data_IF_943515994194
#
_entry.id   IF_943515994194
#
_cell.length_a   1.000
_cell.length_b   1.000
_cell.length_c   1.000
_cell.angle_alpha   90.00
_cell.angle_beta   90.00
_cell.angle_gamma   90.00
#
_symmetry.space_group_name_H-M   'P 1'
#
loop_
_entity.id
_entity.type
_entity.pdbx_description
1 polymer ?
#
# COMPACT_ATOMS: atom_id res chain seq x y z
N UNK A 1 -26.94 6.07 15.01
CA UNK A 1 -27.54 7.19 15.40
C UNK A 1 -26.30 7.42 16.42
N UNK A 2 -26.33 9.29 15.99
CA UNK A 2 -25.34 9.69 16.97
C UNK A 2 -25.49 10.00 17.88
N UNK A 3 -24.39 9.62 19.20
CA UNK A 3 -24.89 10.10 20.50
C UNK A 3 -25.00 11.69 20.74
N UNK A 4 -25.33 11.58 22.44
CA UNK A 4 -26.05 13.29 22.40
C UNK A 4 -24.76 14.10 22.77
N UNK A 5 -23.62 13.69 22.66
CA UNK A 5 -22.30 14.32 22.82
C UNK A 5 -22.10 14.71 21.50
N UNK A 6 -21.72 13.63 20.27
CA UNK A 6 -21.40 13.69 18.87
C UNK A 6 -22.38 14.49 18.38
N UNK A 7 -23.68 14.55 18.58
CA UNK A 7 -24.45 16.46 18.19
C UNK A 7 -24.42 17.23 18.57
N UNK A 8 -24.43 17.54 19.87
CA UNK A 8 -23.39 18.71 20.35
C UNK A 8 -21.86 19.34 19.59
N UNK A 9 -21.05 18.22 19.38
CA UNK A 9 -20.08 18.52 18.48
C UNK A 9 -20.27 18.88 17.13
N UNK A 10 -21.47 18.39 16.33
CA UNK A 10 -21.84 18.41 15.01
C UNK A 10 -22.85 19.84 15.04
N UNK A 11 -23.51 20.21 16.06
CA UNK A 11 -23.58 21.65 16.26
C UNK A 11 -22.84 22.83 16.44
N UNK A 12 -21.75 22.55 17.13
CA UNK A 12 -20.27 23.43 17.34
C UNK A 12 -19.76 23.58 15.61
N UNK A 13 -19.43 22.38 15.07
CA UNK A 13 -18.74 22.10 13.66
C UNK A 13 -19.40 23.10 12.32
N UNK A 14 -21.25 23.03 12.89
CA UNK A 14 -21.99 23.67 12.00
C UNK A 14 -21.54 25.19 11.68
N UNK A 15 -21.83 25.89 13.13
CA UNK A 15 -22.06 27.03 13.94
C UNK A 15 -20.78 27.94 13.39
N UNK A 16 -19.75 27.20 13.59
CA UNK A 16 -18.01 27.28 13.25
C UNK A 16 -17.89 27.48 11.50
N UNK A 17 -18.39 26.90 10.72
CA UNK A 17 -18.49 26.64 9.22
C UNK A 17 -18.30 27.56 8.69
N UNK A 18 -19.06 28.88 8.71
CA UNK A 18 -18.75 30.00 7.95
C UNK A 18 -17.34 30.78 7.87
N UNK A 19 -16.74 30.54 9.47
CA UNK A 19 -15.37 31.45 9.64
C UNK A 19 -14.40 30.31 9.09
N UNK A 20 -14.41 29.07 8.24
CA UNK A 20 -13.38 28.27 8.48
C UNK A 20 -14.04 28.44 6.52
N UNK A 21 -14.61 29.04 6.33
CA UNK A 21 -14.86 29.30 4.34
C UNK A 21 -13.60 29.72 3.40
N UNK A 22 -13.06 29.75 3.29
CA UNK A 22 -11.33 30.23 2.60
C UNK A 22 -10.53 30.53 3.36
N UNK A 23 -10.63 30.13 4.77
CA UNK A 23 -9.27 29.75 5.79
C UNK A 23 -7.95 28.85 5.19
N UNK A 24 -6.73 28.97 5.51
CA UNK A 24 -5.95 28.37 5.04
C UNK A 24 -5.13 28.21 6.22
N UNK A 25 -5.37 26.80 6.49
CA UNK A 25 -4.57 26.60 7.84
C UNK A 25 -3.50 26.76 7.72
N UNK A 26 -1.85 27.24 8.68
CA UNK A 26 -0.74 27.09 8.54
C UNK A 26 0.09 26.04 8.54
N UNK A 27 0.30 25.64 7.87
CA UNK A 27 1.91 24.62 7.60
C UNK A 27 3.17 25.15 8.46
N UNK A 28 2.66 23.82 9.32
CA UNK A 28 3.91 23.68 10.80
C UNK A 28 5.39 23.55 9.58
N UNK A 29 6.64 24.30 10.59
CA UNK A 29 7.61 23.74 10.49
C UNK A 29 8.15 22.88 10.56
N UNK A 30 9.23 22.63 10.13
CA UNK A 30 10.24 21.35 10.52
C UNK A 30 10.55 20.68 11.65
N UNK A 31 10.81 21.77 12.12
CA UNK A 31 10.51 22.05 14.13
C UNK A 31 9.65 21.21 14.65
N UNK A 32 8.52 21.97 14.28
CA UNK A 32 7.32 21.48 14.73
C UNK A 32 7.14 20.13 14.79
N UNK A 33 7.04 19.87 13.13
CA UNK A 33 6.86 18.53 12.51
C UNK A 33 7.65 17.40 12.94
N UNK A 34 9.06 17.33 13.45
CA UNK A 34 9.69 17.02 14.51
C UNK A 34 9.31 16.75 15.49
N UNK A 35 8.76 17.62 15.91
CA UNK A 35 8.76 17.42 17.29
C UNK A 35 6.87 16.62 17.69
N UNK A 36 6.20 16.87 17.05
CA UNK A 36 5.15 16.66 16.94
C UNK A 36 4.50 15.14 16.81
N UNK A 37 5.82 14.51 15.44
CA UNK A 37 6.06 12.88 15.08
C UNK A 37 6.47 12.03 17.08
N UNK A 38 7.63 12.95 17.52
CA UNK A 38 8.38 12.14 18.36
C UNK A 38 6.95 12.10 19.45
N UNK A 39 6.20 12.74 19.51
CA UNK A 39 5.67 12.91 20.52
C UNK A 39 4.24 12.19 20.57
N UNK A 40 3.84 11.93 19.44
CA UNK A 40 2.33 11.54 18.83
C UNK A 40 2.40 10.23 17.62
N UNK A 41 3.21 10.16 17.08
CA UNK A 41 3.72 8.90 16.08
C UNK A 41 3.69 8.14 16.99
N UNK A 42 3.02 7.07 16.33
CA UNK A 42 3.33 5.66 17.57
C UNK A 42 4.80 4.68 17.06
N UNK A 43 5.54 4.99 15.60
CA UNK A 43 6.56 4.38 15.16
C UNK A 43 7.67 5.18 15.65
N UNK A 44 7.49 6.24 16.35
CA UNK A 44 8.48 7.14 16.96
C UNK A 44 9.05 6.57 18.43
N UNK A 45 8.34 5.49 19.31
CA UNK A 45 8.13 4.78 20.35
C UNK A 45 9.31 3.83 20.16
N UNK A 46 10.52 3.67 20.91
CA UNK A 46 11.59 2.68 20.75
C UNK A 46 11.21 1.47 21.55
N UNK A 47 9.33 1.60 21.57
CA UNK A 47 8.76 0.26 21.93
C UNK A 47 8.32 -0.70 20.91
N UNK A 48 8.10 0.34 20.27
CA UNK A 48 7.56 -0.68 18.63
C UNK A 48 8.38 -1.07 18.17
N UNK A 49 9.49 -1.23 18.03
CA UNK A 49 10.41 -1.83 17.67
C UNK A 49 11.47 -2.54 18.00
N UNK A 50 12.03 -3.99 17.60
CA UNK A 50 12.83 -4.92 17.93
C UNK A 50 14.04 -5.07 16.95
N UNK A 51 15.03 -5.56 17.73
CA UNK A 51 16.33 -5.95 16.79
C UNK A 51 16.12 -7.53 16.06
N UNK A 52 16.32 -7.55 15.24
CA UNK A 52 15.80 -8.69 14.19
C UNK A 52 17.63 -9.57 14.55
N UNK A 53 16.93 -10.81 14.85
CA UNK A 53 18.42 -11.98 15.34
C UNK A 53 18.49 -12.69 14.39
N UNK A 54 18.28 -12.80 13.08
CA UNK A 54 18.62 -14.05 12.44
C UNK A 54 18.01 -13.46 10.97
N UNK A 55 18.74 -13.96 9.94
CA UNK A 55 18.75 -13.44 8.25
C UNK A 55 19.32 -12.83 8.04
N UNK A 56 19.83 -11.85 7.15
CA UNK A 56 20.49 -10.73 6.63
C UNK A 56 20.40 -9.92 7.00
N UNK A 57 19.16 -9.40 7.66
CA UNK A 57 19.11 -8.01 8.35
C UNK A 57 19.37 -8.13 9.54
N UNK A 58 20.21 -8.94 10.45
CA UNK A 58 20.70 -9.04 11.42
C UNK A 58 21.34 -8.08 12.36
N UNK A 59 20.79 -7.86 13.02
CA UNK A 59 21.31 -6.42 13.86
C UNK A 59 20.65 -5.18 13.84
N UNK A 60 19.69 -5.33 12.91
CA UNK A 60 18.87 -3.89 12.31
C UNK A 60 17.49 -3.70 13.17
N UNK A 61 16.75 -3.36 13.11
CA UNK A 61 15.51 -2.57 13.89
C UNK A 61 14.80 -3.02 12.96
N UNK A 62 12.87 -3.37 13.05
CA UNK A 62 12.27 -3.80 12.45
C UNK A 62 10.68 -3.72 13.83
N UNK A 63 9.68 -3.25 13.04
CA UNK A 63 8.77 -3.57 13.47
C UNK A 63 8.50 -4.41 14.42
N UNK A 64 7.82 -4.52 15.95
CA UNK A 64 8.05 -5.78 16.35
C UNK A 64 7.24 -6.98 15.92
N UNK A 65 5.88 -6.77 15.34
CA UNK A 65 5.54 -8.25 14.87
C UNK A 65 6.07 -8.39 13.54
N UNK A 66 6.36 -7.41 12.57
CA UNK A 66 7.57 -7.92 11.38
C UNK A 66 8.63 -9.03 12.43
N UNK A 67 9.49 -8.53 13.03
CA UNK A 67 10.35 -9.33 13.50
C UNK A 67 10.19 -10.90 14.28
N UNK A 68 8.77 -10.79 15.22
CA UNK A 68 8.07 -12.07 15.40
C UNK A 68 7.77 -13.06 13.98
N UNK A 69 7.37 -12.33 13.12
CA UNK A 69 7.19 -13.21 12.01
C UNK A 69 8.77 -13.35 11.07
N UNK A 70 9.43 -12.88 11.17
CA UNK A 70 11.29 -13.37 10.76
C UNK A 70 11.55 -14.31 11.75
N UNK A 71 11.45 -14.22 12.79
CA UNK A 71 12.34 -15.74 13.87
C UNK A 71 11.18 -16.90 13.75
N UNK A 72 9.85 -16.45 13.33
CA UNK A 72 9.12 -18.11 13.09
C UNK A 72 9.60 -19.04 11.94
N UNK A 73 9.67 -20.22 12.38
CA UNK A 73 10.38 -20.90 11.54
C UNK A 73 8.61 -21.58 10.51
N UNK A 74 9.17 -22.27 9.68
CA UNK A 74 8.50 -22.82 8.32
C UNK A 74 7.67 -24.19 9.58
N UNK A 75 5.98 -24.34 9.13
CA UNK A 75 5.44 -25.13 9.43
C UNK A 75 5.63 -26.32 8.62
N UNK A 76 5.98 -26.34 7.20
CA UNK A 76 5.77 -27.27 6.44
C UNK A 76 7.30 -28.41 6.75
N UNK A 77 7.00 -29.60 6.88
CA UNK A 77 7.61 -30.33 6.93
C UNK A 77 7.87 -31.52 5.59
N UNK A 78 9.26 -31.92 5.79
CA UNK A 78 9.54 -32.23 4.69
C UNK A 78 8.75 -33.58 4.02
N UNK A 79 8.05 -34.18 4.90
CA UNK A 79 7.50 -35.09 4.17
C UNK A 79 6.13 -35.10 3.94
N UNK A 80 5.57 -33.72 4.23
CA UNK A 80 4.36 -32.85 3.86
C UNK A 80 4.36 -32.52 2.10
N UNK A 81 5.56 -32.81 1.11
CA UNK A 81 5.33 -32.64 0.18
C UNK A 81 6.14 -33.46 -0.62
N UNK A 82 5.99 -34.06 -1.56
CA UNK A 82 6.99 -34.96 -2.74
C UNK A 82 7.30 -33.91 -3.87
N UNK A 83 8.64 -33.44 -3.72
CA UNK A 83 8.95 -32.30 -4.73
C UNK A 83 9.11 -32.85 -6.28
N UNK A 84 9.37 -34.34 -5.88
CA UNK A 84 9.70 -35.05 -7.69
C UNK A 84 7.97 -34.86 -8.88
N UNK A 85 7.11 -34.60 -7.81
CA UNK A 85 5.41 -34.53 -8.03
C UNK A 85 5.41 -32.86 -8.66
N UNK A 86 5.25 -32.64 -9.64
CA UNK A 86 5.66 -31.33 -10.44
C UNK A 86 3.89 -30.97 -10.76
N UNK A 87 3.18 -30.49 -10.06
CA UNK A 87 1.83 -29.69 -10.52
C UNK A 87 1.75 -28.84 -11.59
N UNK A 88 2.38 -28.26 -11.57
CA UNK A 88 2.56 -26.75 -12.56
C UNK A 88 4.20 -26.40 -12.66
N UNK A 89 4.37 -26.36 -13.83
CA UNK A 89 5.83 -25.95 -14.92
C UNK A 89 5.28 -24.72 -15.93
N UNK A 90 5.98 -23.45 -15.25
CA UNK A 90 6.02 -22.43 -16.29
C UNK A 90 7.46 -21.60 -16.08
N UNK A 91 7.31 -20.70 -17.25
CA UNK A 91 8.50 -19.45 -17.24
C UNK A 91 8.80 -18.62 -16.17
N UNK A 92 7.11 -18.01 -15.73
CA UNK A 92 7.34 -17.28 -14.91
C UNK A 92 6.16 -17.88 -13.49
N UNK A 93 6.43 -18.02 -12.41
CA UNK A 93 5.51 -18.01 -11.62
C UNK A 93 5.42 -16.44 -10.61
N UNK A 94 3.97 -15.99 -10.67
CA UNK A 94 4.10 -14.26 -10.23
C UNK A 94 2.90 -14.86 -8.72
N UNK A 95 3.85 -14.63 -7.93
CA UNK A 95 2.88 -14.76 -6.38
C UNK A 95 2.58 -13.50 -5.71
N UNK A 96 1.24 -13.43 -5.71
CA UNK A 96 -0.18 -12.07 -5.71
C UNK A 96 -0.87 -12.01 -7.08
N UNK A 97 -1.98 -11.67 -6.70
CA UNK A 97 -2.79 -11.21 -7.59
C UNK A 97 -3.62 -9.70 -7.58
N UNK A 98 -2.78 -8.95 -6.36
CA UNK A 98 -2.97 -7.67 -6.47
C UNK A 98 -1.84 -6.61 -8.25
N UNK A 99 -2.27 -5.36 -8.14
CA UNK A 99 -1.66 -4.94 -9.39
C UNK A 99 -0.30 -5.08 -9.59
N UNK A 100 0.72 -5.44 -9.00
CA UNK A 100 1.47 -4.99 -8.95
C UNK A 100 2.17 -6.90 -9.99
N UNK A 101 1.36 -7.62 -9.27
CA UNK A 101 1.10 -8.83 -9.73
C UNK A 101 0.70 -9.26 -11.10
N UNK A 102 -0.43 -8.32 -11.37
CA UNK A 102 -0.94 -8.41 -12.57
C UNK A 102 -0.47 -7.89 -13.82
N UNK A 103 -0.12 -6.80 -13.50
CA UNK A 103 0.73 -6.18 -14.23
C UNK A 103 2.19 -6.50 -14.63
N UNK A 104 2.92 -7.78 -13.73
CA UNK A 104 3.81 -8.52 -14.44
C UNK A 104 3.87 -9.52 -14.45
N UNK A 105 2.47 -10.30 -14.55
CA UNK A 105 2.24 -11.34 -15.35
C UNK A 105 1.97 -10.90 -17.38
N UNK A 106 0.78 -9.70 -17.15
CA UNK A 106 0.87 -8.75 -18.43
C UNK A 106 1.79 -8.94 -19.17
N UNK A 107 3.05 -8.41 -18.50
CA UNK A 107 4.28 -7.88 -19.19
C UNK A 107 5.03 -8.80 -19.47
N UNK A 108 5.11 -10.41 -19.17
CA UNK A 108 6.02 -11.16 -19.01
C UNK A 108 5.15 -11.94 -20.19
N UNK A 109 3.75 -12.36 -19.94
CA UNK A 109 3.32 -13.01 -20.89
C UNK A 109 3.36 -12.27 -22.45
N UNK A 110 3.26 -10.80 -22.39
CA UNK A 110 3.69 -10.03 -23.49
C UNK A 110 5.18 -9.99 -24.55
N UNK A 111 5.89 -10.49 -23.21
CA UNK A 111 7.10 -10.80 -23.91
C UNK A 111 7.47 -12.45 -24.18
N UNK A 112 6.43 -13.03 -24.39
CA UNK A 112 6.28 -14.58 -25.00
C UNK A 112 6.57 -15.53 -23.64
N UNK A 113 6.58 -15.50 -22.59
CA UNK A 113 6.90 -16.50 -21.55
C UNK A 113 5.48 -17.00 -21.03
N UNK A 114 5.54 -18.17 -20.74
CA UNK A 114 4.53 -19.50 -20.38
C UNK A 114 4.58 -18.19 -18.54
N UNK A 115 3.55 -18.09 -18.65
CA UNK A 115 2.90 -17.51 -16.88
C UNK A 115 1.92 -18.00 -16.51
N UNK A 116 2.00 -17.53 -15.06
CA UNK A 116 0.99 -18.30 -14.03
C UNK A 116 0.90 -17.12 -12.89
N UNK A 117 -0.30 -16.77 -12.61
CA UNK A 117 -0.41 -16.18 -10.98
C UNK A 117 -1.01 -17.07 -10.30
N UNK A 118 -0.42 -16.98 -8.73
CA UNK A 118 -1.06 -17.71 -7.72
C UNK A 118 -1.11 -16.95 -6.82
N UNK A 119 -2.58 -16.81 -6.10
CA UNK A 119 -3.10 -16.02 -5.30
C UNK A 119 -3.72 -16.85 -3.97
N UNK A 120 -3.44 -16.06 -3.31
CA UNK A 120 -4.16 -16.75 -1.53
C UNK A 120 -5.87 -16.46 -1.52
N UNK A 121 -6.12 -15.24 -2.18
CA UNK A 121 -7.41 -15.05 -2.04
C UNK A 121 -7.49 -14.72 -4.37
N UNK A 122 -8.84 -14.36 -4.37
CA UNK A 122 -8.95 -13.66 -5.80
C UNK A 122 -8.69 -13.01 -6.12
N UNK A 123 -7.68 -12.59 -7.83
CA UNK A 123 -7.76 -12.23 -8.54
C UNK A 123 -8.10 -10.88 -8.25
N UNK A 124 -7.44 -10.28 -7.60
CA UNK A 124 -8.06 -8.04 -7.40
C UNK A 124 -8.32 -8.26 -6.21
N UNK A 125 -8.45 -9.03 -5.67
CA UNK A 125 -8.77 -9.34 -3.63
C UNK A 125 -7.30 -8.55 -2.76
N UNK A 126 -7.23 -7.29 -3.29
CA UNK A 126 -5.65 -6.76 -3.05
C UNK A 126 -5.73 -5.59 -2.07
N UNK A 127 -4.65 -4.48 -1.86
CA UNK A 127 -4.73 -3.39 -1.52
C UNK A 127 -4.94 -2.01 -2.93
N UNK A 128 -4.47 -2.66 -3.65
CA UNK A 128 -5.13 -2.03 -5.30
C UNK A 128 -6.33 -1.86 -5.31
N UNK A 129 -6.98 -2.81 -5.02
CA UNK A 129 -8.77 -2.70 -5.34
C UNK A 129 -8.46 -1.42 -4.32
N UNK A 130 -8.46 -1.15 -2.87
CA UNK A 130 -9.12 -0.88 -2.30
C UNK A 130 -8.59 0.93 -1.97
N UNK A 131 -7.90 1.27 -2.95
CA UNK A 131 -7.02 2.74 -3.03
C UNK A 131 -7.90 3.48 -3.91
N UNK A 132 -8.05 4.56 -3.41
CA UNK A 132 -9.54 5.92 -3.52
C UNK A 132 -9.11 6.92 -4.48
N UNK A 133 -7.73 7.44 -3.49
CA UNK A 133 -7.04 8.66 -4.07
C UNK A 133 -6.98 9.29 -5.91
N UNK A 134 -6.19 7.77 -5.99
CA UNK A 134 -5.41 8.30 -7.16
C UNK A 134 -3.92 7.68 -7.16
N UNK A 135 -3.18 8.10 -8.57
CA UNK A 135 -1.79 7.28 -8.37
C UNK A 135 -1.19 8.72 -8.83
N UNK A 136 0.00 8.86 -9.06
CA UNK A 136 0.64 10.33 -8.92
C UNK A 136 2.05 10.18 -10.28
N UNK A 137 1.75 10.94 -11.48
CA UNK A 137 3.08 11.00 -12.32
C UNK A 137 3.24 12.24 -12.89
N UNK A 138 4.55 12.73 -13.15
CA UNK A 138 4.43 14.16 -13.96
C UNK A 138 4.60 14.14 -15.43
N UNK A 139 3.08 13.73 -15.49
CA UNK A 139 2.95 14.12 -17.20
C UNK A 139 2.73 15.07 -17.58
N UNK A 140 2.20 16.64 -17.18
CA UNK A 140 2.19 17.89 -17.69
C UNK A 140 3.00 18.96 -17.80
N UNK A 141 2.77 20.00 -18.57
CA UNK A 141 4.03 20.97 -18.72
C UNK A 141 4.64 21.56 -17.78
N UNK A 142 3.49 21.89 -16.53
CA UNK A 142 3.93 22.50 -15.47
C UNK A 142 4.55 22.05 -14.41
N UNK A 143 5.11 20.36 -14.84
CA UNK A 143 5.35 19.76 -13.97
C UNK A 143 6.25 19.09 -14.33
N UNK A 144 7.24 18.33 -13.60
CA UNK A 144 8.57 17.26 -14.21
C UNK A 144 8.48 15.80 -12.98
N UNK A 145 9.48 14.75 -14.02
CA UNK A 145 9.30 13.79 -12.96
C UNK A 145 10.85 14.31 -11.91
N UNK A 146 11.59 14.88 -12.31
CA UNK A 146 12.57 15.91 -11.22
C UNK A 146 12.16 16.50 -10.35
N UNK A 147 10.81 17.14 -10.26
CA UNK A 147 9.51 18.01 -9.44
C UNK A 147 9.28 16.67 -8.71
N UNK A 148 8.74 16.04 -8.98
CA UNK A 148 8.21 14.72 -8.60
C UNK A 148 8.83 13.68 -7.35
N UNK A 149 10.86 14.01 -8.22
CA UNK A 149 11.26 13.13 -6.80
C UNK A 149 11.20 13.81 -5.79
N UNK A 150 12.00 15.30 -5.58
CA UNK A 150 11.93 16.51 -5.13
C UNK A 150 11.07 16.28 -3.67
N UNK A 151 9.59 16.40 -4.49
CA UNK A 151 8.65 16.22 -3.44
C UNK A 151 8.65 15.05 -2.51
N UNK A 152 8.62 13.98 -3.67
CA UNK A 152 8.72 12.06 -2.62
C UNK A 152 9.79 12.24 -1.57
N UNK A 153 10.87 12.60 -2.41
CA UNK A 153 12.61 12.56 -1.14
C UNK A 153 12.29 12.87 0.00
N UNK A 154 11.54 14.45 0.17
CA UNK A 154 11.43 15.04 0.87
C UNK A 154 10.50 14.60 1.76
N UNK A 155 8.84 14.27 1.32
CA UNK A 155 8.23 13.63 2.28
C UNK A 155 8.42 12.69 3.02
N UNK A 156 9.14 11.72 2.47
CA UNK A 156 9.86 10.97 2.58
C UNK A 156 10.96 10.79 3.62
N UNK A 157 11.19 12.06 4.08
CA UNK A 157 12.31 12.37 5.18
C UNK A 157 13.74 12.24 4.80
N UNK A 158 13.86 12.18 3.37
CA UNK A 158 15.63 11.77 2.80
C UNK A 158 15.91 10.23 2.64
N UNK A 159 14.38 9.23 3.44
CA UNK A 159 14.97 8.08 3.59
C UNK A 159 15.02 7.04 2.33
N UNK A 160 14.41 7.49 1.27
CA UNK A 160 14.54 6.67 -0.39
C UNK A 160 15.84 6.53 -0.33
N UNK A 161 15.67 5.17 -0.73
CA UNK A 161 16.94 5.19 -1.81
C UNK A 161 16.86 6.11 -3.19
N UNK A 162 18.08 6.84 -3.86
CA UNK A 162 17.66 7.64 -4.79
C UNK A 162 17.50 7.16 -5.43
N UNK A 163 17.85 5.67 -6.28
CA UNK A 163 18.15 4.85 -7.67
C UNK A 163 16.39 4.26 -7.95
N UNK A 164 15.80 3.95 -6.76
CA UNK A 164 14.60 3.47 -6.91
C UNK A 164 13.73 4.53 -7.09
N UNK A 165 13.87 5.22 -6.18
CA UNK A 165 12.96 6.84 -6.32
C UNK A 165 12.85 7.17 -7.97
N UNK A 166 14.19 7.27 -8.21
CA UNK A 166 14.66 7.96 -9.59
C UNK A 166 13.75 6.99 -10.43
N UNK A 167 13.67 5.86 -10.91
CA UNK A 167 12.94 5.16 -11.76
C UNK A 167 11.76 5.21 -11.39
N UNK A 168 11.22 4.88 -10.50
CA UNK A 168 9.87 5.54 -10.15
C UNK A 168 8.68 6.57 -10.62
N UNK A 169 9.89 8.01 -10.50
CA UNK A 169 9.22 8.66 -10.96
C UNK A 169 9.13 9.25 -12.32
N UNK A 170 10.53 8.82 -12.82
CA UNK A 170 10.83 8.36 -14.21
C UNK A 170 10.02 7.61 -15.18
N UNK A 171 9.72 6.41 -14.48
CA UNK A 171 8.63 5.82 -15.45
C UNK A 171 7.26 6.11 -14.67
N UNK A 172 6.95 6.62 -14.22
CA UNK A 172 5.41 6.97 -13.91
C UNK A 172 4.66 7.57 -15.00
N UNK A 173 4.93 8.47 -15.46
CA UNK A 173 3.92 8.72 -16.92
C UNK A 173 4.20 7.37 -17.91
N UNK A 174 4.69 6.82 -18.04
CA UNK A 174 4.86 5.65 -19.08
C UNK A 174 3.53 5.01 -18.87
N UNK A 175 3.64 4.34 -17.10
CA UNK A 175 2.64 3.75 -16.48
C UNK A 175 1.50 4.60 -16.42
N UNK A 176 0.93 5.36 -16.71
CA UNK A 176 -0.24 6.04 -16.51
C UNK A 176 -0.79 6.08 -17.74
N UNK A 177 0.65 6.03 -19.08
CA UNK A 177 0.15 6.37 -20.53
C UNK A 177 -0.48 4.47 -20.92
N UNK A 178 0.39 3.33 -20.44
CA UNK A 178 -0.29 2.15 -20.17
C UNK A 178 -1.33 1.95 -19.77
N UNK A 179 -1.89 2.02 -18.77
CA UNK A 179 -2.80 1.96 -18.02
C UNK A 179 -4.58 2.88 -18.91
N UNK A 180 -4.12 3.76 -18.97
CA UNK A 180 -5.00 4.66 -19.84
C UNK A 180 -5.79 3.84 -21.31
N UNK A 181 -4.22 3.19 -22.35
CA UNK A 181 -4.26 2.65 -22.98
C UNK A 181 -4.57 0.75 -22.89
N UNK A 182 -4.79 0.41 -22.04
CA UNK A 182 -5.46 -1.12 -21.08
C UNK A 182 -7.16 -0.93 -21.17
N UNK A 183 -7.48 0.88 -21.05
CA UNK A 183 -8.86 1.05 -21.07
C UNK A 183 -9.11 1.81 -19.17
N UNK A 184 -8.46 2.21 -18.34
CA UNK A 184 -8.64 2.90 -17.19
C UNK A 184 -9.31 3.92 -17.29
N UNK A 185 -10.13 4.02 -16.49
CA UNK A 185 -10.98 5.02 -17.21
C UNK A 185 -10.90 6.06 -15.67
N UNK A 186 -9.41 7.11 -16.25
CA UNK A 186 -9.23 8.17 -15.63
C UNK A 186 -9.61 9.55 -15.80
N UNK A 187 -10.25 10.30 -14.83
CA UNK A 187 -11.00 11.27 -15.03
C UNK A 187 -10.41 12.41 -16.47
N UNK A 188 -11.32 12.69 -16.74
CA UNK A 188 -10.77 13.45 -18.21
C UNK A 188 -11.93 14.79 -18.06
N UNK A 189 -11.20 15.90 -18.91
CA UNK A 189 -11.92 17.16 -19.61
C UNK A 189 -12.71 16.71 -20.79
N UNK A 190 -13.62 17.84 -21.01
CA UNK A 190 -14.07 17.98 -22.40
C UNK A 190 -13.36 17.15 -23.49
N UNK A 191 -12.22 18.07 -23.90
CA UNK A 191 -11.34 17.65 -25.03
C UNK A 191 -10.07 16.31 -24.75
N UNK A 192 -10.57 15.36 -23.74
CA UNK A 192 -9.82 14.11 -23.08
C UNK A 192 -8.79 14.21 -22.62
N UNK A 193 -8.29 15.34 -22.03
CA UNK A 193 -7.19 15.50 -21.54
C UNK A 193 -7.45 15.02 -20.09
N UNK A 194 -6.52 14.32 -19.59
CA UNK A 194 -6.94 13.58 -17.70
C UNK A 194 -5.95 14.92 -16.91
N UNK A 195 -7.09 15.06 -16.17
CA UNK A 195 -7.55 16.07 -15.16
C UNK A 195 -6.28 15.07 -14.19
N UNK A 196 -5.88 16.23 -13.27
CA UNK A 196 -4.95 15.78 -12.02
C UNK A 196 -5.23 16.63 -10.95
N UNK A 197 -5.03 16.61 -9.96
CA UNK A 197 -5.57 17.03 -8.92
C UNK A 197 -4.01 17.31 -7.85
N UNK A 198 -4.07 17.88 -6.58
CA UNK A 198 -2.90 18.11 -5.73
C UNK A 198 -3.32 16.47 -4.55
N UNK A 199 -2.21 15.91 -4.28
CA UNK A 199 -2.19 15.02 -3.23
C UNK A 199 -1.80 15.76 -1.99
N UNK A 200 -1.63 14.52 -0.64
CA UNK A 200 -1.02 15.26 0.73
C UNK A 200 0.88 15.45 0.41
N UNK A 201 1.42 16.71 0.94
CA UNK A 201 2.78 17.19 0.68
C UNK A 201 3.41 17.25 -0.93
N UNK A 202 2.48 17.17 -2.10
CA UNK A 202 2.77 17.38 -3.42
C UNK A 202 3.14 19.43 -3.53
N UNK A 203 3.94 19.53 -4.43
CA UNK A 203 4.14 21.14 -5.17
C UNK A 203 3.22 20.85 -6.03
N UNK A 204 3.02 20.24 -7.01
CA UNK A 204 2.34 20.11 -8.05
C UNK A 204 0.99 19.44 -8.15
N UNK A 205 0.03 19.38 -9.14
CA UNK A 205 -0.75 19.16 -8.89
C UNK A 205 -0.70 17.58 -10.59
N UNK A 206 -0.60 16.07 -9.85
CA UNK A 206 -0.15 15.32 -10.28
C UNK A 206 -0.73 14.02 -10.43
N UNK A 207 -1.53 14.15 -9.73
CA UNK A 207 -2.30 12.87 -8.90
C UNK A 207 -3.69 12.39 -9.92
N UNK A 208 -3.50 11.84 -10.51
CA UNK A 208 -4.39 11.23 -11.97
C UNK A 208 -5.80 9.55 -11.03
N UNK A 209 -7.11 10.16 -11.08
CA UNK A 209 -7.83 9.88 -10.62
C UNK A 209 -9.34 8.87 -11.31
N UNK A 210 -9.72 7.86 -11.28
CA UNK A 210 -11.29 7.72 -11.45
C UNK A 210 -12.27 7.95 -10.45
N UNK A 211 -12.24 9.08 -9.78
CA UNK A 211 -13.57 9.44 -9.10
C UNK A 211 -12.81 9.41 -7.77
N UNK A 212 -13.41 8.52 -7.05
CA UNK A 212 -12.60 7.90 -5.94
C UNK A 212 -12.88 6.71 -5.55
N UNK A 213 -12.51 5.91 -6.69
CA UNK A 213 -12.42 4.25 -6.56
C UNK A 213 -11.21 4.33 -7.90
N UNK A 214 -10.22 4.45 -7.40
CA UNK A 214 -9.29 4.69 -8.25
C UNK A 214 -8.43 3.29 -8.36
N UNK A 215 -8.04 2.83 -7.17
CA UNK A 215 -7.64 1.82 -7.61
C UNK A 215 -8.60 0.64 -7.95
N UNK A 216 -10.03 0.75 -7.43
CA UNK A 216 -10.96 -0.40 -8.01
C UNK A 216 -10.99 -0.41 -9.40
N UNK A 217 -10.87 0.63 -10.49
CA UNK A 217 -10.95 0.71 -11.76
C UNK A 217 -9.24 0.44 -12.35
N UNK A 218 -8.80 0.82 -11.65
CA UNK A 218 -7.28 0.19 -11.98
C UNK A 218 -6.49 -1.28 -11.89
N UNK A 219 -7.51 -2.11 -11.19
CA UNK A 219 -7.42 -3.91 -10.87
C UNK A 219 -8.73 -3.64 -11.36
N UNK A 220 -9.84 -3.78 -11.91
CA UNK A 220 -10.25 -3.92 -12.64
C UNK A 220 -10.23 -4.27 -14.22
N UNK A 221 -9.83 -3.48 -14.38
CA UNK A 221 -8.63 -3.33 -16.13
C UNK A 221 -7.70 -4.18 -16.06
N UNK A 222 -7.01 -4.33 -15.07
CA UNK A 222 -5.64 -5.48 -14.95
C UNK A 222 -6.06 -6.66 -14.79
N UNK A 223 -7.74 -7.22 -14.07
CA UNK A 223 -7.85 -8.65 -13.79
C UNK A 223 -8.20 -9.05 -15.13
N UNK A 224 -9.32 -7.82 -15.59
CA UNK A 224 -9.86 -8.30 -17.08
C UNK A 224 -8.85 -8.54 -18.41
N UNK A 225 -7.44 -7.83 -18.22
CA UNK A 225 -6.43 -8.09 -19.19
C UNK A 225 -6.01 -9.12 -19.25
N UNK A 226 -5.58 -9.53 -17.70
CA UNK A 226 -5.31 -10.95 -17.20
C UNK A 226 -5.67 -11.94 -17.79
N UNK A 227 -7.42 -11.93 -17.83
CA UNK A 227 -8.78 -12.80 -18.00
C UNK A 227 -8.56 -13.26 -19.37
N UNK A 228 -8.63 -11.72 -20.18
CA UNK A 228 -8.48 -11.97 -21.78
C UNK A 228 -7.13 -12.17 -22.63
N UNK A 229 -6.27 -12.16 -22.16
CA UNK A 229 -5.08 -13.04 -22.50
C UNK A 229 -5.22 -14.55 -22.46
N UNK A 230 -6.00 -15.05 -21.78
CA UNK A 230 -5.77 -16.36 -20.60
C UNK A 230 -5.06 -16.63 -20.13
N UNK A 231 -4.07 -15.81 -19.43
CA UNK A 231 -2.66 -15.79 -17.96
C UNK A 231 -3.42 -16.82 -17.10
N UNK A 232 -2.91 -18.44 -16.92
CA UNK A 232 -3.97 -18.99 -15.85
C UNK A 232 -3.28 -18.27 -14.23
N UNK A 233 -4.67 -17.91 -14.16
CA UNK A 233 -4.94 -17.80 -12.23
C UNK A 233 -5.19 -18.72 -11.61
N UNK A 234 -4.29 -19.06 -10.21
CA UNK A 234 -4.71 -20.24 -9.77
C UNK A 234 -5.01 -19.30 -7.74
N UNK A 235 -6.29 -19.61 -7.79
CA UNK A 235 -6.93 -19.03 -7.04
C UNK A 235 -6.95 -19.36 -5.68
N UNK A 236 -7.32 -18.97 -4.01
CA UNK A 236 -7.46 -19.61 -2.85
C UNK A 236 -6.65 -20.65 -2.60
N UNK A 237 -5.40 -20.04 -3.53
CA UNK A 237 -3.48 -21.12 -3.03
C UNK A 237 -2.82 -19.95 -2.89
N UNK A 238 -1.90 -20.33 -1.74
CA UNK A 238 -1.17 -19.40 -0.95
C UNK A 238 0.33 -20.22 -1.37
N UNK A 239 1.09 -19.04 -1.52
CA UNK A 239 2.81 -19.40 -1.78
C UNK A 239 3.18 -19.71 -0.62
N UNK A 240 3.76 -21.27 0.26
CA UNK A 240 4.17 -21.40 1.63
C UNK A 240 5.85 -21.64 1.73
N UNK A 241 6.17 -21.97 0.83
CA UNK A 241 7.65 -22.20 0.78
C UNK A 241 7.90 -21.87 -0.63
N UNK A 242 9.62 -21.39 -0.77
CA UNK A 242 10.15 -21.30 -2.41
C UNK A 242 11.18 -22.61 -2.25
N UNK A 243 11.14 -22.90 -4.05
CA UNK A 243 12.02 -23.92 -3.67
C UNK A 243 13.09 -23.43 -4.19
N UNK A 244 14.45 -24.00 -3.61
CA UNK A 244 15.71 -23.84 -4.41
C UNK A 244 16.16 -25.08 -5.51
N UNK A 245 16.88 -24.85 -6.30
CA UNK A 245 17.32 -26.03 -7.14
C UNK A 245 19.07 -26.35 -6.70
N UNK A 246 19.62 -27.32 -7.37
CA UNK A 246 21.07 -27.77 -6.54
C UNK A 246 22.17 -26.54 -7.16
N UNK A 247 21.70 -25.69 -7.85
CA UNK A 247 22.73 -24.40 -7.90
C UNK A 247 22.24 -23.36 -6.91
N UNK A 248 21.26 -23.86 -5.74
CA UNK A 248 20.87 -22.70 -4.79
C UNK A 248 20.45 -21.29 -5.58
N UNK A 249 20.06 -21.55 -6.48
CA UNK A 249 18.60 -20.75 -7.51
C UNK A 249 17.42 -21.01 -6.96
N UNK A 250 16.73 -19.67 -7.13
CA UNK A 250 15.00 -20.11 -7.13
C UNK A 250 14.21 -20.85 -8.06
N UNK A 251 13.80 -22.06 -8.30
CA UNK A 251 13.21 -22.54 -8.82
C UNK A 251 11.56 -23.30 -8.73
N UNK A 252 10.92 -22.43 -8.17
CA UNK A 252 9.70 -22.67 -7.74
C UNK A 252 9.44 -22.19 -6.43
N UNK A 253 8.06 -23.05 -6.13
CA UNK A 253 7.14 -22.58 -4.58
C UNK A 253 6.24 -23.71 -4.49
N UNK A 254 6.04 -24.42 -3.17
CA UNK A 254 5.01 -25.00 -2.47
C UNK A 254 4.06 -24.24 -2.23
N UNK A 255 2.68 -24.40 -2.88
CA UNK A 255 1.68 -23.91 -2.86
C UNK A 255 0.67 -24.87 -2.30
N UNK A 256 -0.12 -24.24 -1.68
CA UNK A 256 -1.03 -24.86 -0.22
C UNK A 256 -2.86 -24.21 -1.04
N UNK A 257 -3.36 -24.99 -1.11
CA UNK A 257 -4.39 -24.87 -1.88
C UNK A 257 -5.48 -24.70 -0.75
N UNK A 258 -5.47 -23.99 -0.42
CA UNK A 258 -6.66 -23.27 0.98
C UNK A 258 -7.93 -23.96 1.11
N UNK A 259 -8.70 -24.41 0.14
CA UNK A 259 -10.04 -25.00 0.43
C UNK A 259 -10.07 -26.22 0.50
N UNK A 260 -9.15 -27.05 -0.06
CA UNK A 260 -8.49 -29.16 0.14
C UNK A 260 -7.95 -28.99 1.25
N UNK A 261 -6.75 -28.28 1.13
CA UNK A 261 -5.67 -28.39 2.25
C UNK A 261 -4.75 -28.74 1.72
N UNK A 262 -4.48 -29.32 0.45
CA UNK A 262 -3.51 -29.90 -0.65
C UNK A 262 -2.35 -29.05 -0.64
N UNK A 263 -1.24 -29.96 -0.90
CA UNK A 263 0.00 -29.03 -1.34
C UNK A 263 0.20 -29.17 -2.75
N UNK A 264 0.89 -28.45 -3.43
CA UNK A 264 1.25 -28.43 -4.61
C UNK A 264 2.50 -27.83 -4.97
N UNK A 265 3.34 -28.72 -5.98
CA UNK A 265 4.62 -27.92 -6.25
C UNK A 265 4.39 -27.05 -7.55
N UNK A 266 4.56 -25.87 -7.64
CA UNK A 266 5.06 -25.46 -9.04
C UNK A 266 6.55 -24.91 -9.47
N UNK A 267 7.03 -25.91 -10.06
CA UNK A 267 8.27 -25.36 -10.87
C UNK A 267 8.17 -24.17 -11.36
N UNK A 268 9.20 -23.14 -11.73
CA UNK A 268 9.35 -22.05 -12.52
C UNK A 268 10.82 -21.79 -12.83
N UNK A 269 11.44 -21.10 -13.92
CA UNK A 269 12.38 -20.39 -14.23
C UNK A 269 12.79 -19.17 -13.38
N UNK A 270 11.66 -18.43 -13.52
CA UNK A 270 11.52 -17.54 -12.28
C UNK A 270 10.56 -16.90 -11.72
N UNK A 271 10.44 -16.84 -10.49
CA UNK A 271 9.29 -16.57 -9.32
C UNK A 271 9.79 -14.48 -9.29
N UNK A 272 8.26 -13.83 -9.72
CA UNK A 272 8.42 -13.08 -8.90
C UNK A 272 7.17 -12.58 -7.51
N UNK A 273 7.89 -12.03 -6.48
CA UNK A 273 7.07 -12.11 -5.26
C UNK A 273 6.28 -10.71 -5.17
N UNK A 274 4.83 -10.61 -5.32
CA UNK A 274 3.58 -9.60 -5.83
C UNK A 274 3.10 -9.49 -4.63
N UNK A 275 3.22 -10.04 -3.20
CA UNK A 275 2.15 -10.00 -1.98
C UNK A 275 1.49 -9.05 -1.46
N UNK A 276 2.32 -7.99 -1.63
CA UNK A 276 1.83 -6.93 -0.71
C UNK A 276 2.93 -6.86 0.44
N UNK A 277 2.28 -5.64 1.28
CA UNK A 277 3.27 -5.40 2.60
C UNK A 277 3.10 -6.31 3.67
N UNK A 278 3.26 -5.89 4.96
CA UNK A 278 2.92 -6.37 6.25
C UNK A 278 1.67 -5.72 7.12
N UNK A 279 1.44 -4.12 6.46
CA UNK A 279 0.59 -3.74 6.99
C UNK A 279 -1.32 -3.82 7.65
N UNK A 280 -1.20 -5.26 7.38
CA UNK A 280 -2.51 -6.05 8.45
C UNK A 280 -2.26 -6.59 9.30
N UNK A 281 -0.79 -6.95 10.05
CA UNK A 281 -0.39 -7.13 10.93
C UNK A 281 0.37 -6.28 11.95
N UNK A 282 0.52 -4.79 11.37
CA UNK A 282 0.51 -3.85 12.45
C UNK A 282 -0.05 -3.64 13.47
N UNK A 283 -0.21 -3.47 14.43
CA UNK A 283 -1.10 -3.06 15.12
C UNK A 283 -0.59 -2.18 16.17
N UNK A 284 -1.34 -0.95 16.61
CA UNK A 284 -0.60 -0.05 17.63
C UNK A 284 -1.81 0.61 18.01
N UNK A 285 -2.97 0.18 18.33
CA UNK A 285 -4.48 -0.01 18.87
C UNK A 285 -4.89 1.14 18.09
N UNK A 286 -5.08 0.84 16.69
CA UNK A 286 -5.79 1.18 15.36
C UNK A 286 -6.35 0.39 14.74
N UNK A 287 -7.45 0.53 14.03
CA UNK A 287 -8.28 -0.20 13.30
C UNK A 287 -7.44 -0.24 12.06
N UNK A 288 -6.45 -1.27 11.60
CA UNK A 288 -5.87 -1.21 10.13
C UNK A 288 -6.71 -0.99 9.24
N UNK A 289 -6.95 -0.60 8.02
CA UNK A 289 -7.46 -0.70 6.70
C UNK A 289 -6.74 -0.92 5.71
N UNK A 290 -5.96 -1.99 6.18
CA UNK A 290 -5.43 -3.01 4.72
C UNK A 290 -6.55 -4.01 4.18
N UNK A 291 -5.93 -4.41 3.52
CA UNK A 291 -6.73 -5.80 3.15
C UNK A 291 -6.15 -6.83 3.84
N UNK A 292 -7.30 -7.96 3.89
CA UNK A 292 -6.49 -9.06 4.74
C UNK A 292 -5.47 -9.57 4.23
N UNK A 293 -5.42 -9.96 2.85
CA UNK A 293 -4.02 -10.59 2.15
C UNK A 293 -2.90 -9.59 2.89
N UNK A 294 -2.36 -8.83 3.61
CA UNK A 294 -1.63 -7.80 3.36
C UNK A 294 -0.59 -8.29 5.13
N UNK A 295 -0.38 -9.54 4.61
CA UNK A 295 -0.05 -10.71 5.52
C UNK A 295 1.44 -10.87 6.19
N UNK A 296 2.48 -10.00 5.06
CA UNK A 296 4.11 -10.32 5.12
C UNK A 296 4.53 -11.23 4.55
N UNK A 297 3.42 -12.40 3.48
CA UNK A 297 4.27 -13.56 3.14
C UNK A 297 4.78 -13.62 2.10
N UNK A 298 5.18 -12.90 0.88
CA UNK A 298 6.11 -12.48 0.15
C UNK A 298 7.42 -12.35 1.08
N UNK A 299 7.26 -11.28 1.99
CA UNK A 299 8.56 -10.86 3.23
C UNK A 299 9.50 -12.13 3.61
N UNK A 300 8.40 -13.31 4.24
CA UNK A 300 9.06 -13.92 5.08
C UNK A 300 9.98 -14.87 3.90
N UNK A 301 9.07 -15.24 2.83
CA UNK A 301 9.31 -16.03 1.79
C UNK A 301 10.41 -15.64 1.09
N UNK A 302 10.86 -14.89 0.86
CA UNK A 302 11.95 -13.81 0.42
C UNK A 302 13.17 -14.18 1.62
N UNK A 303 12.75 -13.35 2.76
CA UNK A 303 13.87 -13.43 3.92
C UNK A 303 14.52 -15.22 3.90
N UNK A 304 13.54 -15.88 4.35
CA UNK A 304 13.80 -17.49 4.32
C UNK A 304 14.89 -17.79 3.17
N UNK A 305 14.86 -16.74 2.20
CA UNK A 305 15.61 -17.65 1.03
C UNK A 305 16.87 -16.71 1.01
N UNK A 306 17.53 -15.72 2.08
CA UNK A 306 18.44 -15.01 2.23
C UNK A 306 18.67 -13.57 1.71
N UNK A 307 16.99 -13.31 1.04
CA UNK A 307 16.95 -11.59 0.34
C UNK A 307 17.19 -11.11 1.83
N UNK A 308 17.53 -9.78 1.76
CA UNK A 308 17.61 -8.65 2.59
C UNK A 308 16.22 -7.81 2.04
N UNK A 309 15.38 -7.37 3.38
CA UNK A 309 14.16 -6.52 3.67
C UNK A 309 15.59 -4.91 3.43
N UNK A 310 14.07 -4.37 2.41
CA UNK A 310 14.65 -2.47 2.22
C UNK A 310 13.19 -2.43 3.37
N UNK A 311 13.52 -1.02 4.03
CA UNK A 311 12.66 -0.31 4.55
C UNK A 311 11.54 -1.22 5.96
N UNK A 312 12.32 -1.98 6.51
CA UNK A 312 11.59 -3.32 7.26
C UNK A 312 11.14 -2.68 8.42
N UNK A 313 11.45 -1.92 8.68
CA UNK A 313 11.17 -0.09 9.87
C UNK A 313 10.17 0.92 9.64
N UNK A 314 9.76 0.52 8.61
CA UNK A 314 8.70 1.68 7.89
C UNK A 314 7.19 0.77 7.59
N UNK A 315 5.97 1.72 8.20
CA UNK A 315 4.80 1.60 8.03
C UNK A 315 4.03 2.89 7.82
N UNK A 316 3.17 2.68 6.99
CA UNK A 316 2.32 4.39 6.85
C UNK A 316 1.46 4.20 7.32
N UNK A 317 0.74 4.96 8.15
CA UNK A 317 -0.14 5.33 8.53
C UNK A 317 -1.37 5.89 8.10
N UNK A 318 -2.36 5.13 7.02
CA UNK A 318 -2.95 6.63 6.31
C UNK A 318 -4.38 7.40 7.21
N UNK A 319 -4.13 8.53 7.59
CA UNK A 319 -4.65 9.30 8.61
C UNK A 319 -5.65 9.84 8.76
N UNK A 320 -6.47 9.09 7.68
CA UNK A 320 -7.95 9.50 8.16
C UNK A 320 -8.97 7.95 7.41
N UNK A 321 -9.27 7.45 8.89
CA UNK A 321 -10.38 6.28 8.58
C UNK A 321 -11.78 6.58 9.62
N UNK A 322 -12.66 5.80 9.50
CA UNK A 322 -14.30 6.13 9.89
C UNK A 322 -13.77 5.35 11.10
N UNK A 323 -14.22 6.12 12.47
CA UNK A 323 -14.14 5.94 13.73
C UNK A 323 -15.85 5.32 13.84
N UNK A 324 -16.90 5.76 13.02
CA UNK A 324 -17.87 5.79 13.40
C UNK A 324 -19.16 5.98 12.29
N UNK A 325 -20.08 5.38 11.84
CA UNK A 325 -20.92 4.17 13.05
C UNK A 325 -19.95 2.77 12.89
N UNK A 326 -19.67 2.37 13.71
CA UNK A 326 -19.20 1.04 13.73
C UNK A 326 -19.08 -0.15 12.64
N UNK A 327 -20.62 0.02 11.76
CA UNK A 327 -20.77 -0.86 10.61
C UNK A 327 -19.74 -0.40 9.01
N UNK A 328 -19.16 0.70 9.22
CA UNK A 328 -17.78 0.95 8.55
C UNK A 328 -16.90 1.45 9.04
N UNK A 329 -16.58 1.20 10.34
CA UNK A 329 -15.42 1.56 11.24
C UNK A 329 -13.88 1.00 10.57
N UNK A 330 -12.80 1.71 10.33
CA UNK A 330 -11.38 1.35 9.43
C UNK A 330 -11.96 1.54 8.08
N UNK A 331 -13.00 1.80 7.68
CA UNK A 331 -13.10 2.48 6.23
C UNK A 331 -12.47 3.81 5.79
N UNK A 332 -12.08 3.91 4.39
CA UNK A 332 -10.63 5.06 4.14
C UNK A 332 -11.86 6.56 4.36
N UNK A 333 -11.54 7.25 4.70
CA UNK A 333 -11.91 8.56 4.40
C UNK A 333 -10.83 9.07 2.97
N UNK A 334 -11.30 8.92 1.65
CA UNK A 334 -10.03 9.56 0.89
C UNK A 334 -9.32 10.52 1.03
N UNK A 335 -8.11 10.53 0.80
CA UNK A 335 -7.47 12.13 0.51
C UNK A 335 -8.31 12.98 -0.20
N UNK A 336 -9.01 12.43 -1.18
CA UNK A 336 -9.46 13.19 -2.75
C UNK A 336 -10.16 14.23 -1.90
N UNK A 337 -11.01 14.40 -0.41
CA UNK A 337 -11.75 14.82 0.40
C UNK A 337 -11.11 15.97 0.76
N UNK A 338 -10.02 15.79 1.11
CA UNK A 338 -8.68 17.10 1.53
C UNK A 338 -8.77 18.10 0.38
N UNK A 339 -7.99 16.90 -0.93
CA UNK A 339 -7.10 17.41 -2.43
C UNK A 339 -8.47 18.43 -2.69
N UNK A 340 -9.72 18.50 -2.70
CA UNK A 340 -10.72 19.10 -3.00
C UNK A 340 -11.42 20.20 -1.99
N UNK A 341 -10.89 20.25 -0.94
CA UNK A 341 -11.36 21.85 -0.11
C UNK A 341 -11.58 21.13 1.43
N UNK A 342 -11.58 19.95 1.53
CA UNK A 342 -12.38 19.49 2.97
C UNK A 342 -11.62 19.77 4.40
N UNK A 343 -11.44 20.18 5.47
CA UNK A 343 -10.71 20.78 6.65
C UNK A 343 -10.89 19.25 7.23
N UNK A 344 -9.80 18.75 8.16
CA UNK A 344 -10.20 18.25 9.25
C UNK A 344 -10.07 19.26 10.56
N UNK A 345 -11.23 19.28 11.32
CA UNK A 345 -11.87 20.17 12.44
C UNK A 345 -12.02 18.95 13.31
N UNK A 346 -11.61 19.73 15.12
CA UNK A 346 -11.94 18.75 16.15
C UNK A 346 -13.43 19.33 16.69
N UNK A 347 -13.71 18.47 17.95
CA UNK A 347 -14.95 18.62 18.36
C UNK A 347 -15.86 19.74 18.80
N UNK A 348 -14.63 21.15 18.80
CA UNK A 348 -14.85 22.35 18.69
C UNK A 348 -15.20 23.02 17.09
N UNK A 349 -15.02 22.72 16.70
CA UNK A 349 -15.28 23.11 15.23
C UNK A 349 -13.68 23.95 14.68
N UNK A 350 -13.05 23.66 15.39
CA UNK A 350 -11.33 24.51 14.79
C UNK A 350 -10.45 23.79 13.96
N UNK A 351 -10.49 24.23 12.82
CA UNK A 351 -9.05 23.65 11.94
C UNK A 351 -7.78 23.45 12.50
N UNK A 352 -7.67 21.73 12.68
CA UNK A 352 -6.06 21.90 13.86
C UNK A 352 -4.98 21.24 12.85
N UNK A 353 -5.08 21.78 11.60
CA UNK A 353 -3.97 21.02 10.51
C UNK A 353 -4.40 21.86 9.70
N UNK A 354 -2.97 21.86 8.32
CA UNK A 354 -3.18 21.87 6.93
C UNK A 354 -3.38 20.44 6.60
N UNK A 355 -5.11 20.75 5.78
CA UNK A 355 -5.02 19.83 5.12
C UNK A 355 -4.34 19.10 4.02
N UNK A 356 -3.40 19.16 3.43
CA UNK A 356 -2.82 18.26 2.75
C UNK A 356 -0.93 18.11 2.97
N UNK A 357 -1.00 18.35 4.10
CA UNK A 357 0.21 17.89 5.15
C UNK A 357 0.41 16.19 4.71
N UNK A 358 1.60 16.00 4.73
CA UNK A 358 2.54 14.75 4.69
C UNK A 358 1.79 13.54 5.84
N UNK A 359 1.45 12.52 5.47
CA UNK A 359 0.73 11.74 5.75
C UNK A 359 1.29 10.89 7.49
N UNK A 360 2.18 10.73 7.80
CA UNK A 360 2.86 10.98 9.09
C UNK A 360 2.61 11.69 10.17
N UNK A 361 2.02 13.29 9.46
CA UNK A 361 2.15 14.63 10.02
C UNK A 361 0.75 14.30 10.03
N UNK A 362 -0.13 14.16 9.18
CA UNK A 362 -1.51 14.13 9.36
C UNK A 362 -1.50 13.38 10.63
N UNK A 363 -1.32 11.81 10.52
CA UNK A 363 -1.47 11.11 11.40
C UNK A 363 -1.52 11.54 13.38
N UNK A 364 -0.01 12.04 13.18
CA UNK A 364 0.60 12.23 14.32
C UNK A 364 -0.86 13.78 14.65
N UNK A 365 -0.93 14.41 13.84
CA UNK A 365 -2.01 15.64 14.54
C UNK A 365 -3.28 15.02 14.73
N UNK A 366 -4.09 14.07 14.14
CA UNK A 366 -4.95 13.43 14.73
C UNK A 366 -4.83 12.77 15.90
N UNK A 367 -4.10 12.36 16.10
CA UNK A 367 -3.61 11.22 17.44
C UNK A 367 -3.44 12.62 18.72
N UNK A 368 -2.76 13.59 18.19
CA UNK A 368 -2.96 14.53 18.95
C UNK A 368 -3.98 15.44 19.42
N UNK A 369 -5.02 15.28 18.67
CA UNK A 369 -5.96 16.49 19.03
C UNK A 369 -6.92 15.35 19.83
N UNK A 370 -7.06 14.06 19.14
CA UNK A 370 -7.94 12.72 19.98
C UNK A 370 -7.27 12.75 21.43
N UNK A 371 -5.78 12.39 21.39
CA UNK A 371 -5.48 12.48 22.86
C UNK A 371 -5.53 13.50 23.83
N UNK A 372 -5.68 15.03 23.20
CA UNK A 372 -5.14 16.15 24.32
C UNK A 372 -6.80 16.41 24.69
N UNK A 373 -8.19 15.72 24.04
CA UNK A 373 -9.24 15.82 24.17
C UNK A 373 -9.84 14.40 25.07
N UNK A 374 -9.05 13.61 25.23
CA UNK A 374 -9.70 11.92 25.72
C UNK A 374 -11.20 11.72 25.17
N UNK A 375 -11.12 11.70 23.78
CA UNK A 375 -12.12 11.25 22.55
C UNK A 375 -11.74 10.84 21.82
#
# INVERSE_FOLDING_TARGET
MFTPEMMESVKKVEATRASRLGMEPRRMTAEEKDQLLREFHPDYRAEAFEEIKVGPNKGQKANKELVHMLHSNSRLLKDHVDLSKIDYDVDVLVIGGGGAGASAAIEAHEAGADVMIVTKLRIGDANTMMAEGGIQAADKENDSPVQHYLDAFGGGHFAARPELLKKLVMEAPDAIKWLNELGVMFDKDADGTMITTHGGGTSRKRMHACKDYSGAEIMRTLRDEVINRGIPVVEFTSAVELIRDEKNQVAGAVLLNMETGDYLVARAKTVIIATGGAGRMHYQGFATSNHYGATADGLILGYRLGAPLLYQDTIQYHPTGVAYPAQIFGALVTEKVRSIGAMLVNSEGEAFMHPLETRDVSAASIIRECTARGK
#
